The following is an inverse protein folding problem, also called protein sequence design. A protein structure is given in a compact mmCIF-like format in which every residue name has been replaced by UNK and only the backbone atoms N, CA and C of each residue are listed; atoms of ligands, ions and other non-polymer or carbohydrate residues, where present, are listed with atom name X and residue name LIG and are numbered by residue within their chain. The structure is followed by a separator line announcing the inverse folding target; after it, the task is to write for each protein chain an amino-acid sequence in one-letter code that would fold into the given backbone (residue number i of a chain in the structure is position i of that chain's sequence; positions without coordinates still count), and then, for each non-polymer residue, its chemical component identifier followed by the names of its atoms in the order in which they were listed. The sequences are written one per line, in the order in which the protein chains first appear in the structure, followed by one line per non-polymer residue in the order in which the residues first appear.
data_IF_920789353623
#
_entry.id   IF_920789353623
#
_cell.length_a   1.000
_cell.length_b   1.000
_cell.length_c   1.000
_cell.angle_alpha   90.00
_cell.angle_beta   90.00
_cell.angle_gamma   90.00
#
_symmetry.space_group_name_H-M   'P 1'
#
loop_
_entity.id
_entity.type
_entity.pdbx_description
1 polymer ?
#
# COMPACT_ATOMS: atom_id res chain seq x y z
N UNK A 1 -20.75 26.71 24.29
CA UNK A 1 -19.50 27.42 23.01
C UNK A 1 -18.38 26.15 22.86
N UNK A 2 -18.33 24.92 23.62
CA UNK A 2 -17.22 24.17 23.29
C UNK A 2 -17.40 23.08 23.01
N UNK A 3 -18.15 22.87 22.27
CA UNK A 3 -18.72 21.54 21.41
C UNK A 3 -18.02 21.08 20.07
N UNK A 4 -17.39 22.39 19.80
CA UNK A 4 -17.13 22.43 17.98
C UNK A 4 -15.62 22.49 18.16
N UNK A 5 -15.16 22.24 19.07
CA UNK A 5 -12.98 22.04 18.81
C UNK A 5 -12.58 20.83 18.69
N UNK A 6 -13.41 19.80 19.23
CA UNK A 6 -13.18 18.27 19.07
C UNK A 6 -13.45 17.58 17.96
N UNK A 7 -14.45 18.21 17.14
CA UNK A 7 -14.83 17.43 15.82
C UNK A 7 -13.59 17.27 15.07
N UNK A 8 -13.09 18.61 14.86
CA UNK A 8 -11.76 18.04 14.17
C UNK A 8 -10.50 17.71 14.68
N UNK A 9 -10.32 17.25 15.92
CA UNK A 9 -9.73 16.49 16.33
C UNK A 9 -9.99 14.78 15.84
N UNK A 10 -10.91 14.93 16.24
CA UNK A 10 -11.81 13.42 15.79
C UNK A 10 -11.60 13.01 14.28
N UNK A 11 -11.60 14.37 13.58
CA UNK A 11 -11.50 13.97 11.91
C UNK A 11 -9.95 13.38 11.52
N UNK A 12 -9.39 14.29 12.28
CA UNK A 12 -7.58 13.72 11.97
C UNK A 12 -7.54 12.45 12.25
N UNK A 13 -8.29 11.86 13.84
CA UNK A 13 -8.12 10.82 14.12
C UNK A 13 -8.73 9.50 13.64
N UNK A 14 -10.18 9.93 12.78
CA UNK A 14 -10.71 9.19 11.70
C UNK A 14 -9.65 8.81 10.59
N UNK A 15 -9.11 9.77 10.05
CA UNK A 15 -8.54 10.49 8.65
C UNK A 15 -7.01 9.24 8.83
N UNK A 16 -6.64 9.77 10.23
CA UNK A 16 -5.55 8.91 10.03
C UNK A 16 -5.80 7.14 10.36
N UNK A 17 -6.56 6.86 10.93
CA UNK A 17 -6.97 5.57 11.22
C UNK A 17 -7.18 4.65 9.80
N UNK A 18 -7.48 5.29 9.02
CA UNK A 18 -8.03 4.49 7.11
C UNK A 18 -6.71 4.49 6.41
N UNK A 19 -5.38 5.34 6.91
CA UNK A 19 -4.77 5.37 6.05
C UNK A 19 -3.17 4.05 6.89
N UNK A 20 -3.97 3.78 7.87
CA UNK A 20 -2.94 2.44 8.78
C UNK A 20 -3.60 0.94 8.13
N UNK A 21 -2.67 0.23 7.83
CA UNK A 21 -3.01 -0.77 7.23
C UNK A 21 -3.41 -1.65 8.41
N UNK A 22 -3.91 -2.88 8.67
CA UNK A 22 -4.30 -3.88 9.58
C UNK A 22 -3.59 -4.11 10.46
N UNK A 23 -1.78 -4.69 10.01
CA UNK A 23 -0.55 -4.83 11.03
C UNK A 23 -0.53 -3.50 11.59
N UNK A 24 -0.01 -2.66 11.14
CA UNK A 24 -0.49 -1.42 12.09
C UNK A 24 -0.83 -0.91 12.91
N UNK A 25 -2.37 -1.31 12.74
CA UNK A 25 -3.23 -1.30 14.17
C UNK A 25 -2.98 -2.24 15.11
N UNK A 26 -2.91 -3.62 14.69
CA UNK A 26 -2.76 -4.77 16.21
C UNK A 26 -1.01 -4.24 16.27
N UNK A 27 0.19 -3.41 15.55
CA UNK A 27 1.08 -2.94 16.59
C UNK A 27 0.74 -1.90 17.52
N UNK A 28 -0.36 -0.72 17.37
CA UNK A 28 -0.26 -0.03 17.90
C UNK A 28 -1.46 -1.03 18.87
N UNK A 29 -2.15 -1.52 18.79
CA UNK A 29 -3.29 -1.91 20.02
C UNK A 29 -1.92 -2.52 20.87
N UNK A 30 -1.33 -3.48 20.50
CA UNK A 30 -0.20 -3.86 21.12
C UNK A 30 0.44 -3.17 22.41
N UNK A 31 1.09 -2.41 21.81
CA UNK A 31 1.87 -1.50 22.21
C UNK A 31 1.46 -0.62 23.37
N UNK A 32 -0.04 -0.47 22.89
CA UNK A 32 -0.51 0.61 24.31
C UNK A 32 -1.35 -0.09 24.47
N UNK A 33 -1.50 -1.47 25.23
CA UNK A 33 -1.73 -2.35 26.13
C UNK A 33 -0.62 -2.68 27.17
N UNK A 34 0.73 -2.60 26.45
CA UNK A 34 1.98 -2.45 26.86
C UNK A 34 2.06 -1.50 27.91
N UNK A 35 1.70 0.04 27.36
CA UNK A 35 1.80 1.48 27.93
C UNK A 35 0.97 1.41 29.34
N UNK A 36 -0.38 0.53 28.99
CA UNK A 36 -1.34 0.72 29.93
C UNK A 36 -1.49 -0.15 31.28
N UNK A 37 -0.44 -1.55 31.14
CA UNK A 37 -0.06 -2.42 31.71
C UNK A 37 1.41 -2.07 32.76
N UNK A 38 2.29 -1.02 32.01
CA UNK A 38 3.62 -0.34 32.30
C UNK A 38 3.02 0.55 33.29
N UNK A 39 2.18 1.51 33.11
CA UNK A 39 2.23 2.56 33.69
C UNK A 39 0.90 1.92 35.12
N UNK A 40 -0.06 1.15 34.75
CA UNK A 40 -0.51 0.68 35.99
C UNK A 40 0.06 0.21 36.76
N UNK A 41 1.20 -0.85 36.87
CA UNK A 41 1.95 -1.64 37.79
C UNK A 41 3.25 -0.65 38.29
N UNK A 42 3.31 0.40 37.78
CA UNK A 42 4.44 1.38 37.80
C UNK A 42 3.89 2.41 38.81
N UNK A 43 2.34 2.71 39.27
CA UNK A 43 1.41 3.19 39.94
C UNK A 43 1.13 2.45 41.44
N UNK A 44 1.47 1.27 41.07
CA UNK A 44 0.65 0.70 42.26
C UNK A 44 2.48 0.47 43.24
N UNK A 45 3.25 0.45 42.35
CA UNK A 45 4.98 0.46 43.07
C UNK A 45 5.07 1.61 43.77
N UNK A 46 4.71 2.62 43.02
CA UNK A 46 4.71 4.23 43.88
C UNK A 46 3.82 4.51 44.92
N UNK A 47 2.91 3.44 45.21
CA UNK A 47 1.80 3.71 46.12
C UNK A 47 2.34 2.89 47.35
N UNK A 48 2.78 1.41 46.69
CA UNK A 48 3.17 0.47 48.12
C UNK A 48 4.38 0.87 48.95
N UNK A 49 5.80 1.56 47.56
CA UNK A 49 7.24 2.27 48.29
C UNK A 49 6.90 2.80 49.24
N UNK A 50 7.76 2.75 50.61
CA UNK A 50 7.78 3.62 51.94
C UNK A 50 8.58 4.73 50.74
N UNK A 51 8.15 5.81 51.48
CA UNK A 51 9.47 6.83 51.14
C UNK A 51 10.95 7.04 51.69
N UNK A 52 12.19 7.09 50.78
CA UNK A 52 13.15 6.95 50.80
C UNK A 52 13.64 5.54 50.99
N UNK A 53 12.75 4.04 50.55
CA UNK A 53 13.66 3.46 50.51
C UNK A 53 12.96 2.20 48.65
N UNK A 54 13.16 3.21 48.00
CA UNK A 54 12.97 2.38 46.61
C UNK A 54 14.11 1.76 45.84
N UNK A 55 13.64 0.95 45.89
CA UNK A 55 15.27 0.03 45.30
C UNK A 55 14.85 0.57 43.24
N UNK A 56 16.08 0.84 42.89
CA UNK A 56 15.75 1.06 41.53
C UNK A 56 15.26 -0.04 40.54
N UNK A 57 15.40 -1.40 41.10
CA UNK A 57 15.25 -2.64 40.60
C UNK A 57 13.55 -3.17 40.61
N UNK A 58 12.88 -2.15 41.40
CA UNK A 58 11.46 -2.11 41.15
C UNK A 58 10.88 -1.70 39.75
N UNK A 59 11.49 -0.09 39.12
CA UNK A 59 11.73 0.40 38.18
C UNK A 59 11.56 -0.59 36.73
N UNK A 60 12.45 -1.16 36.66
CA UNK A 60 12.88 -2.18 35.81
C UNK A 60 11.70 -2.94 35.34
N UNK A 61 10.49 -3.41 35.86
CA UNK A 61 9.75 -4.31 34.83
C UNK A 61 8.44 -3.05 34.53
N UNK A 62 7.77 -2.33 34.86
CA UNK A 62 7.34 -1.46 34.12
C UNK A 62 8.12 -0.15 33.56
N UNK A 63 9.39 0.08 33.33
CA UNK A 63 10.16 0.62 32.77
C UNK A 63 10.00 0.10 31.19
N UNK A 64 10.24 -1.59 31.70
CA UNK A 64 10.45 -2.66 30.23
C UNK A 64 9.60 -2.15 29.76
N UNK A 65 8.03 -2.50 30.11
CA UNK A 65 7.14 -2.10 29.67
C UNK A 65 6.60 -0.86 28.69
N UNK A 66 6.80 0.19 29.34
CA UNK A 66 7.10 1.49 28.48
C UNK A 66 7.83 1.85 27.63
N UNK A 67 9.01 1.17 27.90
CA UNK A 67 10.33 1.30 26.67
C UNK A 67 9.52 0.10 25.17
N UNK A 68 8.96 -1.08 25.68
CA UNK A 68 8.51 -1.98 24.62
C UNK A 68 7.37 -0.89 23.90
N UNK A 69 6.09 -1.21 24.90
CA UNK A 69 5.47 0.00 24.21
C UNK A 69 5.52 1.28 23.39
N UNK A 70 6.15 1.62 23.90
CA UNK A 70 6.59 3.08 23.61
C UNK A 70 7.11 3.53 22.27
N UNK A 71 8.37 2.28 22.06
CA UNK A 71 9.17 1.77 21.01
C UNK A 71 8.19 1.34 19.96
N UNK A 72 7.07 0.67 20.10
CA UNK A 72 6.76 0.12 18.97
C UNK A 72 5.47 0.88 18.39
N UNK A 73 4.56 1.93 19.22
CA UNK A 73 4.37 3.53 18.86
C UNK A 73 4.74 4.51 18.38
N UNK A 74 6.00 4.51 18.95
CA UNK A 74 6.37 5.67 17.88
C UNK A 74 7.18 4.75 16.61
N UNK A 75 7.82 3.35 16.33
CA UNK A 75 8.18 2.87 14.95
C UNK A 75 6.83 3.45 14.06
N UNK A 76 5.78 2.79 14.76
CA UNK A 76 4.38 2.70 13.93
C UNK A 76 4.44 4.57 13.34
N UNK A 77 4.28 5.46 14.07
CA UNK A 77 3.93 6.81 14.49
C UNK A 77 5.05 7.08 13.05
N UNK A 78 6.72 6.80 13.10
CA UNK A 78 7.46 7.40 11.94
C UNK A 78 6.56 7.17 10.89
N UNK A 79 6.33 5.25 10.63
CA UNK A 79 6.55 4.62 9.12
C UNK A 79 5.30 5.23 8.68
N UNK A 80 3.52 5.77 9.53
CA UNK A 80 2.97 6.37 8.93
C UNK A 80 2.87 7.94 8.79
N UNK A 81 3.92 8.70 9.32
CA UNK A 81 4.61 9.99 8.77
C UNK A 81 5.33 9.59 7.93
N UNK A 82 6.12 9.18 7.35
CA UNK A 82 6.80 8.37 6.31
C UNK A 82 5.64 9.14 5.15
N UNK A 83 5.10 7.85 4.98
CA UNK A 83 3.85 7.78 4.14
C UNK A 83 2.76 8.99 3.78
N UNK A 84 2.53 9.18 4.80
CA UNK A 84 1.56 10.94 5.03
C UNK A 84 2.92 11.95 3.95
N UNK A 85 3.65 12.04 4.32
CA UNK A 85 5.21 12.18 3.80
C UNK A 85 5.35 12.34 2.19
N UNK A 86 5.26 11.37 1.81
CA UNK A 86 5.48 11.25 0.23
C UNK A 86 4.49 11.34 0.05
N UNK A 87 2.94 11.33 -0.01
CA UNK A 87 1.44 12.17 -0.69
C UNK A 87 2.03 12.95 -0.45
N UNK A 88 2.05 13.99 0.63
CA UNK A 88 2.11 15.59 0.68
C UNK A 88 2.74 16.00 -0.29
N UNK A 89 3.91 15.52 0.13
CA UNK A 89 5.05 16.31 -0.72
C UNK A 89 5.83 15.58 -1.79
N UNK A 90 5.41 14.76 -2.36
CA UNK A 90 5.49 13.84 -3.51
C UNK A 90 4.97 14.63 -4.37
N UNK A 91 5.77 14.26 -6.18
CA UNK A 91 5.06 14.77 -7.55
C UNK A 91 3.82 13.79 -7.78
N UNK A 92 2.75 14.13 -7.89
CA UNK A 92 1.83 13.32 -8.57
C UNK A 92 1.84 12.73 -9.99
N UNK A 93 1.45 11.60 -10.11
CA UNK A 93 1.54 10.90 -11.39
C UNK A 93 0.81 10.56 -11.49
N UNK A 94 -0.15 10.20 -12.56
CA UNK A 94 -1.39 9.28 -13.21
C UNK A 94 -0.50 7.85 -13.76
N UNK A 95 -0.87 6.71 -13.13
CA UNK A 95 0.35 5.85 -13.11
C UNK A 95 -0.94 4.13 -13.46
N UNK A 96 -0.98 3.79 -14.68
CA UNK A 96 -1.89 2.41 -15.02
C UNK A 96 -0.69 1.41 -14.39
N UNK A 97 -1.96 0.50 -14.06
CA UNK A 97 -1.44 -0.88 -13.50
C UNK A 97 -1.34 -1.61 -14.51
N UNK A 98 -0.21 -2.25 -14.07
CA UNK A 98 0.15 -3.32 -15.76
C UNK A 98 0.35 -4.41 -15.17
N UNK A 99 0.96 -4.53 -14.00
CA UNK A 99 0.89 -6.36 -13.06
C UNK A 99 1.12 -6.03 -11.63
N UNK A 100 1.26 -7.73 -11.11
CA UNK A 100 1.66 -7.53 -9.74
C UNK A 100 2.85 -8.23 -9.69
N UNK A 101 3.98 -8.07 -8.49
CA UNK A 101 4.99 -8.76 -7.84
C UNK A 101 5.12 -9.20 -6.54
N UNK A 102 5.75 -10.13 -6.63
CA UNK A 102 6.10 -10.73 -5.23
C UNK A 102 7.19 -9.87 -4.32
N UNK A 103 6.30 -9.79 -3.12
CA UNK A 103 7.42 -9.17 -2.10
C UNK A 103 7.67 -9.77 -0.91
N UNK A 104 9.36 -9.96 -1.53
CA UNK A 104 10.10 -10.91 -0.73
C UNK A 104 10.75 -10.71 0.34
N UNK A 105 10.67 -9.54 0.87
CA UNK A 105 10.21 -9.20 2.31
C UNK A 105 9.35 -9.35 3.29
N UNK A 106 8.41 -9.54 2.69
CA UNK A 106 7.12 -9.95 3.47
C UNK A 106 6.35 -10.85 3.37
N UNK A 107 6.19 -11.64 4.14
CA UNK A 107 5.51 -12.81 4.44
C UNK A 107 4.50 -12.85 5.00
N UNK A 108 3.30 -13.23 5.14
CA UNK A 108 2.44 -13.67 6.03
C UNK A 108 1.60 -14.84 5.73
N UNK A 109 1.24 -16.02 6.81
CA UNK A 109 0.82 -16.71 6.46
C UNK A 109 1.78 -18.14 5.48
N UNK A 110 2.37 -17.88 5.46
CA UNK A 110 3.64 -18.66 4.61
C UNK A 110 3.05 -18.39 3.49
N UNK A 111 2.04 -17.01 2.74
CA UNK A 111 2.01 -16.40 1.69
C UNK A 111 3.25 -14.99 1.62
N UNK A 112 3.64 -15.03 0.37
CA UNK A 112 4.52 -13.37 0.03
C UNK A 112 3.37 -12.50 -0.09
N UNK A 113 3.87 -11.38 0.31
CA UNK A 113 2.21 -9.94 -0.26
C UNK A 113 3.12 -9.84 -1.78
N UNK A 114 2.04 -9.17 -2.34
CA UNK A 114 1.67 -8.49 -3.78
C UNK A 114 2.32 -6.98 -3.59
N UNK A 115 3.26 -6.57 -4.39
CA UNK A 115 3.13 -4.86 -4.50
C UNK A 115 2.80 -5.03 -5.97
N UNK A 116 2.34 -3.54 -6.47
CA UNK A 116 1.84 -3.26 -7.69
C UNK A 116 2.73 -2.77 -8.37
N UNK A 117 2.46 -3.39 -10.32
CA UNK A 117 3.57 -2.73 -11.13
C UNK A 117 3.02 -1.88 -11.83
N UNK A 118 3.24 -0.67 -11.64
CA UNK A 118 2.65 0.65 -12.59
C UNK A 118 3.77 1.23 -13.23
N UNK A 119 3.33 2.10 -14.89
CA UNK A 119 3.93 2.53 -15.53
C UNK A 119 2.83 4.25 -15.33
N UNK A 120 3.74 4.77 -15.74
CA UNK A 120 3.32 6.50 -15.37
C UNK A 120 4.19 7.06 -17.07
N UNK A 121 4.18 8.13 -16.91
CA UNK A 121 5.00 9.32 -17.96
C UNK A 121 5.40 9.74 -16.40
N UNK A 122 6.81 10.57 -16.65
CA UNK A 122 7.46 11.23 -15.72
C UNK A 122 7.20 12.94 -16.42
N UNK A 123 8.06 13.84 -15.61
CA UNK A 123 7.85 15.20 -16.41
C UNK A 123 8.52 15.40 -17.84
N UNK A 124 9.18 14.92 -17.95
CA UNK A 124 9.92 14.46 -19.08
C UNK A 124 8.98 14.01 -20.26
N UNK A 125 7.87 12.90 -20.49
CA UNK A 125 7.01 12.68 -20.93
C UNK A 125 7.69 11.06 -21.25
N UNK A 126 8.77 10.80 -20.59
CA UNK A 126 9.35 9.17 -20.68
C UNK A 126 8.43 8.51 -19.92
N UNK A 127 7.94 7.14 -20.24
CA UNK A 127 7.70 5.88 -19.48
C UNK A 127 8.44 5.53 -18.56
N UNK A 128 7.81 5.76 -17.50
CA UNK A 128 9.01 5.05 -16.43
C UNK A 128 7.69 3.46 -16.08
N UNK A 129 8.72 2.84 -15.19
CA UNK A 129 8.02 1.60 -14.15
C UNK A 129 8.28 1.93 -12.98
N UNK A 130 6.91 2.26 -12.43
CA UNK A 130 7.45 1.51 -10.57
C UNK A 130 6.97 1.02 -9.97
N UNK A 131 7.42 0.16 -8.95
CA UNK A 131 6.98 -0.98 -7.78
C UNK A 131 6.38 0.29 -6.52
N UNK A 132 4.88 -0.01 -6.12
CA UNK A 132 4.12 0.71 -5.38
C UNK A 132 4.16 -0.17 -4.60
N UNK A 133 4.74 -0.08 -3.00
CA UNK A 133 4.06 -1.13 -2.01
C UNK A 133 2.48 -1.17 -1.43
N UNK A 134 1.84 -1.70 -2.35
CA UNK A 134 0.56 -2.22 -2.11
C UNK A 134 0.44 -3.38 -0.96
N UNK A 135 0.77 -4.01 -0.87
CA UNK A 135 1.03 -5.22 0.11
C UNK A 135 -0.34 -5.73 0.05
N UNK A 136 -0.61 -6.64 -1.31
CA UNK A 136 -2.06 -6.70 -1.17
C UNK A 136 -1.85 -8.38 -0.91
N UNK A 137 -2.59 -9.45 -0.03
CA UNK A 137 -2.54 -11.11 0.21
C UNK A 137 -2.94 -11.90 -1.83
N UNK A 138 -1.94 -12.72 -2.04
CA UNK A 138 -2.89 -13.01 -3.23
C UNK A 138 -3.89 -13.58 -3.49
N UNK A 139 -4.46 -12.80 -4.72
CA UNK A 139 -5.87 -13.33 -5.05
C UNK A 139 -6.73 -12.29 -4.26
N UNK A 140 -6.27 -11.66 -3.30
CA UNK A 140 -7.96 -10.94 -2.34
C UNK A 140 -7.40 -9.16 -2.74
N UNK A 141 -8.30 -8.46 -3.06
CA UNK A 141 -8.21 -6.68 -2.44
C UNK A 141 -6.78 -6.49 -3.92
N UNK A 142 -6.69 -7.11 -4.63
CA UNK A 142 -5.97 -6.83 -6.24
C UNK A 142 -6.59 -6.04 -7.05
N UNK A 143 -6.32 -4.67 -7.61
CA UNK A 143 -7.31 -3.69 -8.38
C UNK A 143 -7.12 -4.74 -9.79
N UNK A 144 -8.02 -4.47 -10.65
CA UNK A 144 -7.77 -4.97 -11.92
C UNK A 144 -6.77 -3.79 -13.24
N UNK A 145 -6.16 -5.16 -13.37
CA UNK A 145 -5.03 -4.35 -14.73
C UNK A 145 -5.63 -3.73 -15.53
N UNK A 146 -4.98 -2.66 -16.02
CA UNK A 146 -5.43 -1.66 -16.41
C UNK A 146 -5.92 -0.45 -16.31
N UNK A 147 -6.22 -0.56 -14.89
CA UNK A 147 -6.92 0.72 -14.19
C UNK A 147 -6.09 1.79 -14.08
N UNK A 148 -6.40 2.99 -13.88
CA UNK A 148 -5.31 4.12 -13.16
C UNK A 148 -4.95 4.41 -11.88
N UNK A 149 -3.87 4.76 -11.45
CA UNK A 149 -4.18 5.13 -9.92
C UNK A 149 -2.94 6.01 -10.08
N UNK A 150 -2.60 7.17 -9.03
CA UNK A 150 -2.15 8.04 -8.48
C UNK A 150 -1.35 7.60 -8.01
N UNK A 151 0.20 7.76 -8.29
CA UNK A 151 1.02 7.82 -7.63
C UNK A 151 1.53 8.80 -6.62
N UNK A 152 2.55 9.16 -5.82
CA UNK A 152 3.75 10.13 -5.75
C UNK A 152 5.09 9.77 -5.68
N UNK A 153 5.92 10.52 -5.95
CA UNK A 153 7.41 10.20 -5.89
C UNK A 153 7.89 11.00 -5.02
N UNK A 154 8.76 10.88 -4.25
CA UNK A 154 9.25 11.66 -2.94
C UNK A 154 10.81 11.09 -2.74
N UNK A 155 11.93 11.29 -3.15
CA UNK A 155 12.90 11.05 -2.80
C UNK A 155 13.34 9.87 -3.60
N UNK A 156 12.94 9.38 -4.27
CA UNK A 156 13.15 7.81 -5.22
C UNK A 156 11.91 6.80 -4.38
N UNK A 157 10.89 7.66 -3.47
CA UNK A 157 10.28 6.78 -2.44
C UNK A 157 9.02 6.67 -3.54
N UNK A 158 8.10 6.07 -3.65
CA UNK A 158 6.80 5.92 -4.53
C UNK A 158 6.06 5.31 -3.40
N UNK A 159 4.92 6.01 -3.05
CA UNK A 159 3.21 6.08 -2.63
C UNK A 159 2.60 5.58 -3.23
N UNK A 160 0.99 5.57 -2.71
CA UNK A 160 -0.03 5.79 -3.92
C UNK A 160 -1.25 6.02 -3.12
N UNK A 161 -2.17 6.92 -3.80
CA UNK A 161 -3.76 7.11 -3.41
C UNK A 161 -4.62 5.63 -3.38
N UNK A 162 -4.82 5.20 -2.59
CA UNK A 162 -5.88 3.91 -2.95
C UNK A 162 -7.37 4.18 -3.48
N UNK A 163 -7.93 5.86 -3.09
CA UNK A 163 -9.64 5.93 -3.15
C UNK A 163 -9.10 6.84 -4.64
N UNK A 164 -8.31 6.87 -5.58
CA UNK A 164 -7.64 7.50 -6.97
C UNK A 164 -7.84 6.57 -8.02
N UNK A 165 -8.01 5.65 -7.76
CA UNK A 165 -8.46 4.04 -8.57
C UNK A 165 -9.39 4.71 -9.74
N UNK A 166 -9.26 4.73 -10.85
CA UNK A 166 -10.21 4.90 -12.07
C UNK A 166 -10.19 4.07 -13.07
N UNK A 167 -10.80 4.11 -14.19
CA UNK A 167 -11.22 3.62 -15.48
C UNK A 167 -10.73 4.95 -16.50
N UNK A 168 -9.82 5.53 -16.46
CA UNK A 168 -8.81 6.88 -17.21
C UNK A 168 -7.70 5.98 -17.94
N UNK A 169 -8.08 6.98 -19.17
CA UNK A 169 -6.24 7.09 -20.05
C UNK A 169 -5.78 7.64 -19.64
N UNK A 170 -4.12 7.25 -19.84
CA UNK A 170 -2.95 8.13 -19.53
C UNK A 170 -3.03 8.83 -21.15
N UNK A 171 -2.44 10.76 -20.64
CA UNK A 171 -2.00 11.47 -21.93
C UNK A 171 -0.75 10.40 -22.17
N UNK A 172 -0.97 10.16 -23.45
CA UNK A 172 -0.01 9.25 -24.25
C UNK A 172 -0.20 7.91 -24.86
N UNK A 173 -0.86 7.54 -24.14
CA UNK A 173 -1.90 6.42 -24.78
C UNK A 173 -2.82 6.64 -25.99
N UNK A 174 -3.13 7.84 -26.54
CA UNK A 174 -3.82 8.35 -27.49
C UNK A 174 -2.78 8.09 -28.88
N UNK A 175 -1.61 8.38 -28.62
CA UNK A 175 -0.41 8.45 -29.80
C UNK A 175 0.07 6.89 -29.80
N UNK A 176 -0.09 6.02 -28.64
CA UNK A 176 0.08 5.22 -29.18
C UNK A 176 -1.05 4.08 -29.79
N UNK A 177 -2.35 4.61 -29.95
CA UNK A 177 -3.58 4.37 -30.42
C UNK A 177 -4.08 4.31 -31.66
N UNK A 178 -2.98 5.21 -32.37
CA UNK A 178 -3.30 5.65 -33.75
C UNK A 178 -3.45 4.00 -34.47
N UNK A 179 -3.71 3.06 -34.53
CA UNK A 179 -4.56 1.68 -34.92
C UNK A 179 -5.61 2.08 -35.57
N UNK A 180 -5.28 2.06 -36.80
CA UNK A 180 -6.44 2.34 -38.38
C UNK A 180 -7.04 0.86 -37.54
N UNK A 181 -8.55 1.01 -37.63
CA UNK A 181 -8.57 -0.21 -36.88
C UNK A 181 -8.62 -1.46 -38.15
N UNK A 182 -7.82 -2.22 -37.68
CA UNK A 182 -7.54 -3.58 -38.62
C UNK A 182 -8.24 -4.47 -39.17
N UNK A 183 -8.84 -4.12 -40.29
CA UNK A 183 -10.09 -4.91 -41.11
C UNK A 183 -9.92 -6.20 -40.01
N UNK A 184 -10.95 -7.09 -39.45
CA UNK A 184 -11.28 -8.22 -39.27
C UNK A 184 -10.68 -8.98 -39.77
N UNK A 185 -10.98 -9.20 -40.84
CA UNK A 185 -10.10 -10.24 -41.86
C UNK A 185 -8.81 -10.22 -42.13
N UNK A 186 -8.12 -9.42 -41.43
CA UNK A 186 -6.69 -9.49 -41.19
C UNK A 186 -6.12 -10.06 -40.03
N UNK A 187 -6.69 -10.21 -39.15
CA UNK A 187 -6.29 -10.56 -37.94
C UNK A 187 -6.18 -12.04 -37.41
N UNK A 188 -5.02 -12.02 -37.67
CA UNK A 188 -4.36 -13.53 -37.57
C UNK A 188 -4.95 -13.72 -35.61
N UNK A 189 -6.37 -14.82 -35.64
CA UNK A 189 -6.05 -15.32 -34.16
C UNK A 189 -5.20 -16.52 -33.93
N UNK A 190 -4.63 -16.19 -32.89
CA UNK A 190 -3.95 -17.75 -31.84
C UNK A 190 -4.40 -18.38 -30.52
N UNK A 191 -4.59 -19.11 -29.99
CA UNK A 191 -4.62 -19.85 -29.03
C UNK A 191 -3.23 -19.11 -27.96
N UNK A 192 -3.97 -18.80 -26.98
CA UNK A 192 -2.73 -18.42 -26.10
C UNK A 192 -3.42 -18.65 -24.60
N UNK A 193 -1.86 -18.88 -23.94
CA UNK A 193 -2.38 -19.53 -22.54
C UNK A 193 -1.88 -17.89 -21.25
N UNK A 194 -3.22 -17.81 -20.55
CA UNK A 194 -2.88 -16.89 -19.95
C UNK A 194 -2.09 -17.15 -18.32
N UNK A 195 -0.85 -16.62 -18.16
CA UNK A 195 0.41 -16.35 -17.52
C UNK A 195 -0.48 -16.68 -16.06
N UNK A 196 -1.40 -15.83 -15.75
CA UNK A 196 -1.35 -15.42 -14.25
C UNK A 196 -2.79 -16.82 -14.02
N UNK A 197 -3.73 -16.71 -14.93
CA UNK A 197 -4.58 -17.62 -14.48
C UNK A 197 -4.54 -19.26 -15.20
N UNK A 198 -4.17 -19.31 -15.97
CA UNK A 198 -3.68 -20.96 -17.05
C UNK A 198 -4.71 -21.01 -17.59
N UNK A 199 -6.10 -20.04 -18.17
CA UNK A 199 -6.84 -19.79 -19.03
C UNK A 199 -6.27 -20.18 -20.21
N UNK A 200 -6.81 -20.66 -21.35
CA UNK A 200 -7.22 -20.77 -22.51
C UNK A 200 -8.43 -19.72 -23.57
N UNK A 201 -7.53 -19.25 -24.67
CA UNK A 201 -8.36 -18.16 -24.80
C UNK A 201 -7.84 -17.76 -26.64
N UNK A 202 -8.15 -17.54 -27.67
CA UNK A 202 -7.96 -16.66 -28.97
C UNK A 202 -8.10 -15.31 -28.69
N UNK A 203 -6.56 -14.76 -28.89
CA UNK A 203 -6.16 -13.30 -29.54
C UNK A 203 -5.18 -12.91 -30.50
N UNK A 204 -5.17 -11.56 -30.95
CA UNK A 204 -5.03 -10.93 -32.22
C UNK A 204 -2.69 -11.44 -32.31
N UNK A 205 -2.36 -12.04 -32.83
CA UNK A 205 -1.20 -11.27 -33.20
C UNK A 205 -0.62 -10.19 -33.21
N UNK A 206 0.37 -9.57 -32.56
CA UNK A 206 1.17 -8.12 -32.57
C UNK A 206 -0.04 -7.73 -31.41
N UNK A 207 -0.82 -8.19 -31.02
CA UNK A 207 -1.79 -6.94 -29.95
C UNK A 207 -1.69 -7.52 -28.79
N UNK A 208 -1.82 -6.65 -27.96
CA UNK A 208 -2.11 -6.52 -26.38
C UNK A 208 -3.52 -7.08 -26.57
N UNK A 209 -3.49 -8.09 -25.73
CA UNK A 209 -5.03 -8.57 -25.52
C UNK A 209 -5.49 -9.16 -24.01
N UNK A 210 -6.62 -8.62 -23.65
CA UNK A 210 -7.32 -9.12 -22.25
C UNK A 210 -7.57 -10.73 -21.88
N UNK A 211 -7.30 -11.05 -21.34
CA UNK A 211 -7.60 -12.50 -20.80
C UNK A 211 -9.33 -12.26 -20.01
N UNK A 212 -9.85 -12.85 -20.88
CA UNK A 212 -11.39 -12.49 -20.23
C UNK A 212 -12.12 -13.69 -18.96
N UNK A 213 -11.08 -14.11 -18.33
CA UNK A 213 -11.12 -14.90 -17.53
C UNK A 213 -10.55 -14.39 -16.16
N UNK A 214 -9.42 -13.38 -16.30
CA UNK A 214 -8.70 -12.69 -14.83
C UNK A 214 -8.59 -11.22 -15.38
N UNK A 215 -9.21 -11.01 -16.40
CA UNK A 215 -8.94 -9.33 -16.70
C UNK A 215 -7.28 -9.02 -17.42
N UNK A 216 -6.35 -9.96 -16.70
CA UNK A 216 -5.04 -9.79 -17.26
C UNK A 216 -4.77 -9.43 -18.52
N UNK A 217 -3.84 -8.63 -18.97
CA UNK A 217 -2.96 -8.02 -20.65
C UNK A 217 -1.83 -8.95 -20.73
N UNK A 218 -1.98 -9.52 -21.68
CA UNK A 218 -0.94 -10.24 -22.11
C UNK A 218 -0.53 -9.92 -23.75
N UNK A 219 0.59 -9.80 -24.11
CA UNK A 219 1.62 -9.45 -25.52
C UNK A 219 1.55 -10.95 -25.98
N UNK A 220 0.87 -10.47 -26.93
CA UNK A 220 1.17 -11.89 -28.24
C UNK A 220 2.01 -11.57 -29.36
N UNK A 221 3.21 -11.49 -28.59
CA UNK A 221 4.28 -11.79 -29.40
C UNK A 221 4.38 -12.75 -30.03
N UNK A 222 4.33 -13.04 -31.46
CA UNK A 222 5.07 -14.56 -32.29
C UNK A 222 6.55 -14.02 -33.05
#
# INVERSE_FOLDING_TARGET
MVWAENRWVLQIFEKGRNSMNAAHKIVVLVGSIFLAVGGFVGIIFAIVAEPGKFPLAMLSLPGGFLLIGGGMDIVVAILVHNKKMIVKKGVRYPAKIYGYTENTSVKVNNTYMMDTIVHYFDSYHVEREAIIPTGFTRGAGMYPIGLTIDIFEYNGKYGYDPDSVRDERLPGEEELMDDKPVAPDKLRLVAVRCPNCGSSFRAATGYSSKCPYCGNYLNVNM
#
